data_IF_325987935757
#
_entry.id   IF_325987935757
#
_cell.length_a   1.000
_cell.length_b   1.000
_cell.length_c   1.000
_cell.angle_alpha   90.00
_cell.angle_beta   90.00
_cell.angle_gamma   90.00
#
_symmetry.space_group_name_H-M   'P 1'
#
loop_
_entity.id
_entity.type
_entity.pdbx_description
1 polymer ?
#
# COMPACT_ATOMS: atom_id res chain seq x y z
N UNK A 1 -5.96 43.71 -37.56
CA UNK A 1 -7.34 43.32 -38.61
C UNK A 1 -7.33 41.66 -38.40
N UNK A 2 -7.85 41.55 -37.54
CA UNK A 2 -8.35 40.16 -37.20
C UNK A 2 -9.65 39.97 -38.02
N UNK A 3 -9.54 38.65 -39.02
CA UNK A 3 -10.26 38.24 -39.62
C UNK A 3 -10.80 37.15 -39.15
N UNK A 4 -11.86 37.37 -38.57
CA UNK A 4 -12.89 35.71 -38.45
C UNK A 4 -12.70 34.71 -39.52
N UNK A 5 -12.69 33.66 -39.41
CA UNK A 5 -12.79 32.34 -40.29
C UNK A 5 -14.40 32.49 -40.37
N UNK A 6 -14.65 32.41 -41.92
CA UNK A 6 -16.51 32.04 -41.75
C UNK A 6 -16.85 30.98 -41.32
N UNK A 7 -18.01 31.36 -40.72
CA UNK A 7 -18.91 30.27 -39.87
C UNK A 7 -19.10 28.81 -41.16
N UNK A 8 -18.37 27.64 -41.02
CA UNK A 8 -18.65 26.94 -41.80
C UNK A 8 -19.82 26.32 -41.44
N UNK A 9 -21.01 26.48 -42.58
CA UNK A 9 -22.62 25.75 -42.09
C UNK A 9 -22.74 24.47 -41.66
N UNK A 10 -23.37 23.77 -41.46
CA UNK A 10 -23.56 22.53 -41.20
C UNK A 10 -24.36 21.96 -42.62
N UNK A 11 -24.56 22.47 -43.52
CA UNK A 11 -25.09 21.74 -45.10
C UNK A 11 -23.76 21.96 -46.05
N UNK A 12 -22.80 22.51 -45.28
CA UNK A 12 -21.90 22.90 -46.20
C UNK A 12 -20.72 21.66 -45.77
N UNK A 13 -21.06 21.45 -44.31
CA UNK A 13 -20.09 20.14 -44.10
C UNK A 13 -20.65 18.71 -44.31
N UNK A 14 -22.66 19.13 -44.59
CA UNK A 14 -22.84 17.70 -45.36
C UNK A 14 -22.32 16.93 -47.05
N UNK A 15 -22.57 18.47 -47.25
CA UNK A 15 -22.42 18.89 -48.95
C UNK A 15 -20.92 18.12 -49.01
N UNK A 16 -19.87 18.43 -48.40
CA UNK A 16 -18.56 18.18 -48.63
C UNK A 16 -17.87 16.73 -48.29
N UNK A 17 -18.59 16.73 -47.18
CA UNK A 17 -18.94 15.00 -46.88
C UNK A 17 -19.16 13.86 -47.82
N UNK A 18 -20.65 14.44 -48.40
CA UNK A 18 -20.96 13.83 -49.66
C UNK A 18 -20.36 13.85 -50.93
N UNK A 19 -19.45 14.62 -51.35
CA UNK A 19 -18.43 14.95 -52.31
C UNK A 19 -16.91 14.18 -51.99
N UNK A 20 -16.90 14.30 -50.71
CA UNK A 20 -15.63 13.20 -50.24
C UNK A 20 -16.10 11.94 -50.68
N UNK A 21 -17.11 11.14 -50.03
CA UNK A 21 -17.71 9.80 -50.74
C UNK A 21 -18.34 9.37 -51.76
N UNK A 22 -18.83 10.70 -52.67
CA UNK A 22 -18.63 10.36 -53.85
C UNK A 22 -18.27 10.27 -55.24
N UNK A 23 -16.30 11.12 -55.05
CA UNK A 23 -15.70 10.59 -55.23
C UNK A 23 -15.11 8.82 -55.97
N UNK A 24 -14.72 8.36 -57.14
CA UNK A 24 -14.72 7.11 -57.07
C UNK A 24 -13.30 6.83 -57.08
N UNK A 25 -12.96 5.81 -55.51
CA UNK A 25 -12.17 5.70 -55.63
C UNK A 25 -12.11 3.93 -55.30
N UNK A 26 -11.38 3.06 -55.92
CA UNK A 26 -11.20 1.53 -55.33
C UNK A 26 -11.50 1.41 -53.77
N UNK A 27 -11.69 0.49 -53.16
CA UNK A 27 -11.94 -0.05 -51.57
C UNK A 27 -12.14 1.12 -50.93
N UNK A 28 -13.10 1.97 -51.28
CA UNK A 28 -13.60 3.20 -49.99
C UNK A 28 -14.41 2.11 -49.05
N UNK A 29 -14.96 1.71 -49.29
CA UNK A 29 -16.43 0.88 -48.79
C UNK A 29 -15.55 -0.36 -48.00
N UNK A 30 -14.77 -0.94 -48.67
CA UNK A 30 -14.00 -2.06 -47.92
C UNK A 30 -13.37 -2.06 -46.64
N UNK A 31 -12.58 -0.77 -46.89
CA UNK A 31 -11.87 0.35 -45.57
C UNK A 31 -13.34 0.57 -44.48
N UNK A 32 -13.90 1.60 -44.88
CA UNK A 32 -14.90 1.76 -44.26
C UNK A 32 -15.88 0.82 -43.29
N UNK A 33 -15.94 -0.22 -43.81
CA UNK A 33 -16.85 -1.78 -43.77
C UNK A 33 -15.87 -2.45 -42.43
N UNK A 34 -14.57 -2.47 -42.84
CA UNK A 34 -13.42 -3.03 -41.88
C UNK A 34 -13.50 -1.74 -40.54
N UNK A 35 -12.89 -0.87 -40.64
CA UNK A 35 -13.08 0.28 -39.35
C UNK A 35 -14.08 -0.11 -38.84
N UNK A 36 -15.65 0.14 -39.26
CA UNK A 36 -16.46 0.17 -38.55
C UNK A 36 -16.60 -1.14 -37.62
N UNK A 37 -16.23 -2.03 -38.10
CA UNK A 37 -16.73 -3.50 -37.93
C UNK A 37 -15.55 -3.71 -36.83
N UNK A 38 -14.20 -3.33 -36.78
CA UNK A 38 -13.10 -3.39 -35.89
C UNK A 38 -13.69 -2.52 -34.91
N UNK A 39 -13.91 -1.25 -34.90
CA UNK A 39 -14.84 -0.67 -33.59
C UNK A 39 -16.16 -1.36 -33.30
N UNK A 40 -17.49 -2.11 -34.19
CA UNK A 40 -18.12 -2.62 -33.10
C UNK A 40 -17.84 -3.82 -32.49
N UNK A 41 -16.84 -4.80 -32.79
CA UNK A 41 -16.53 -5.63 -32.43
C UNK A 41 -15.67 -5.49 -30.99
N UNK A 42 -14.82 -4.39 -30.71
CA UNK A 42 -14.63 -3.85 -29.28
C UNK A 42 -15.34 -3.41 -28.80
N UNK A 43 -16.79 -2.68 -28.93
CA UNK A 43 -17.55 -2.38 -28.35
C UNK A 43 -18.89 -3.44 -27.31
N UNK A 44 -18.82 -4.69 -28.43
CA UNK A 44 -19.38 -5.83 -28.60
C UNK A 44 -18.81 -6.28 -27.29
N UNK A 45 -17.58 -6.70 -27.47
CA UNK A 45 -16.48 -7.34 -26.48
C UNK A 45 -16.85 -6.47 -24.92
N UNK A 46 -16.60 -5.29 -24.80
CA UNK A 46 -17.15 -4.56 -23.84
C UNK A 46 -18.50 -4.87 -23.19
N UNK A 47 -19.35 -5.11 -24.15
CA UNK A 47 -21.18 -5.33 -23.81
C UNK A 47 -21.14 -6.68 -22.97
N UNK A 48 -20.66 -7.64 -23.73
CA UNK A 48 -20.64 -8.42 -23.29
C UNK A 48 -19.53 -8.86 -21.55
N UNK A 49 -18.41 -8.56 -21.77
CA UNK A 49 -18.03 -8.49 -20.38
C UNK A 49 -18.84 -7.31 -18.80
N UNK A 50 -19.38 -6.30 -19.17
CA UNK A 50 -20.30 -5.62 -18.81
C UNK A 50 -21.32 -5.89 -18.04
N UNK A 51 -22.06 -7.58 -18.39
CA UNK A 51 -22.67 -8.10 -18.05
C UNK A 51 -22.31 -9.05 -17.35
N UNK A 52 -21.24 -9.23 -16.72
CA UNK A 52 -20.54 -10.15 -15.83
C UNK A 52 -20.85 -9.60 -14.40
N UNK A 53 -21.09 -10.06 -13.44
CA UNK A 53 -21.49 -9.36 -12.14
C UNK A 53 -19.97 -9.73 -12.17
N UNK A 54 -19.75 -8.38 -10.92
CA UNK A 54 -18.38 -8.18 -10.39
C UNK A 54 -18.69 -9.48 -9.20
N UNK A 55 -16.92 -10.01 -9.44
CA UNK A 55 -16.65 -10.89 -8.03
C UNK A 55 -17.19 -10.47 -7.05
N UNK A 56 -17.62 -10.96 -6.09
CA UNK A 56 -18.09 -10.74 -4.50
C UNK A 56 -16.53 -10.35 -3.85
N UNK A 57 -16.46 -9.58 -3.22
CA UNK A 57 -15.50 -8.85 -2.38
C UNK A 57 -15.05 -9.78 -1.27
N UNK A 58 -14.22 -10.58 -1.61
CA UNK A 58 -13.65 -11.63 -0.56
C UNK A 58 -12.44 -10.88 0.28
N UNK A 59 -12.91 -10.82 0.90
CA UNK A 59 -11.78 -9.97 2.31
C UNK A 59 -10.98 -11.45 3.21
N UNK A 60 -9.76 -11.37 2.82
CA UNK A 60 -9.44 -12.55 3.51
C UNK A 60 -8.32 -11.47 4.38
N UNK A 61 -9.01 -11.63 6.01
CA UNK A 61 -8.05 -11.28 6.89
C UNK A 61 -6.60 -12.17 7.47
N UNK A 62 -5.94 -11.83 6.87
CA UNK A 62 -4.74 -13.00 7.03
C UNK A 62 -4.20 -12.43 8.56
N UNK A 63 -4.42 -12.83 9.15
CA UNK A 63 -4.19 -12.79 10.75
C UNK A 63 -2.34 -13.38 10.45
N UNK A 64 -1.56 -12.26 10.29
CA UNK A 64 -0.09 -12.74 10.36
C UNK A 64 0.57 -12.38 11.87
N UNK A 65 -0.42 -12.55 12.40
CA UNK A 65 0.52 -12.23 13.95
C UNK A 65 -0.30 -13.27 15.04
N UNK A 66 0.49 -13.87 15.91
CA UNK A 66 0.35 -14.38 17.30
C UNK A 66 -0.67 -13.40 18.53
N UNK A 67 -1.84 -13.86 18.53
CA UNK A 67 -2.63 -13.12 19.28
C UNK A 67 -1.97 -13.22 21.14
N UNK A 68 -1.15 -14.58 21.25
CA UNK A 68 -0.80 -14.47 22.28
C UNK A 68 0.76 -14.34 22.89
N UNK A 69 1.31 -13.14 22.00
CA UNK A 69 2.41 -12.81 22.19
C UNK A 69 2.09 -11.56 23.21
N UNK A 70 3.16 -11.62 24.37
CA UNK A 70 3.20 -10.66 25.47
C UNK A 70 3.65 -8.93 24.79
N UNK A 71 3.41 -8.25 24.97
CA UNK A 71 4.23 -6.74 24.95
C UNK A 71 5.01 -6.77 25.31
N UNK A 72 5.52 -7.23 26.48
CA UNK A 72 7.14 -7.00 27.01
C UNK A 72 7.77 -8.01 25.89
N UNK A 73 7.62 -8.58 25.10
CA UNK A 73 8.28 -10.02 24.54
C UNK A 73 9.04 -8.76 23.05
N UNK A 74 7.68 -8.48 23.22
CA UNK A 74 7.56 -7.27 21.52
C UNK A 74 8.46 -6.16 21.63
N UNK A 75 8.05 -5.81 22.89
CA UNK A 75 9.26 -4.46 23.42
C UNK A 75 10.64 -4.97 23.33
N UNK A 76 11.06 -5.78 23.55
CA UNK A 76 12.57 -6.91 23.71
C UNK A 76 12.85 -7.05 22.64
N UNK A 77 11.81 -7.52 21.48
CA UNK A 77 12.55 -7.52 20.56
C UNK A 77 12.91 -6.03 19.25
N UNK A 78 12.26 -5.11 19.85
CA UNK A 78 12.31 -3.71 18.83
C UNK A 78 13.27 -3.25 19.73
N UNK A 79 13.64 -3.73 20.99
CA UNK A 79 15.26 -3.37 21.33
C UNK A 79 16.30 -3.63 20.86
N UNK A 80 16.09 -4.94 20.53
CA UNK A 80 17.33 -5.92 19.43
C UNK A 80 17.30 -5.66 17.95
N UNK A 81 16.17 -5.53 17.89
CA UNK A 81 15.69 -4.93 15.96
C UNK A 81 16.41 -3.59 15.95
N UNK A 82 16.44 -2.60 16.93
CA UNK A 82 16.93 -1.31 16.77
C UNK A 82 18.52 -1.30 16.49
N UNK A 83 19.20 -2.11 17.92
CA UNK A 83 20.79 -2.76 17.74
C UNK A 83 21.26 -3.53 16.42
N UNK A 84 20.27 -4.02 16.03
CA UNK A 84 20.78 -4.80 14.26
C UNK A 84 20.43 -3.51 13.05
N UNK A 85 19.69 -3.12 13.14
CA UNK A 85 19.32 -2.07 12.39
C UNK A 85 20.67 -0.92 11.94
N UNK A 86 20.72 -0.50 12.92
CA UNK A 86 22.00 0.02 13.30
C UNK A 86 23.68 -0.39 12.62
N UNK A 87 23.87 -1.71 12.92
CA UNK A 87 24.84 -2.42 12.47
C UNK A 87 24.63 -2.48 10.92
N UNK A 88 23.15 -2.79 10.66
CA UNK A 88 23.41 -2.82 8.67
C UNK A 88 23.50 -1.54 8.64
N UNK A 89 23.04 -0.54 8.78
CA UNK A 89 23.80 0.59 8.94
C UNK A 89 24.87 1.34 8.73
N UNK A 90 25.42 0.52 9.92
CA UNK A 90 26.89 1.28 10.05
C UNK A 90 27.66 0.60 8.58
N UNK A 91 27.11 -0.74 8.34
CA UNK A 91 28.06 -1.58 7.30
C UNK A 91 27.43 -0.74 5.70
N UNK A 92 26.14 -0.31 5.59
CA UNK A 92 25.79 0.55 4.35
C UNK A 92 26.89 1.97 4.23
N UNK A 93 26.37 2.14 5.25
CA UNK A 93 27.75 3.86 5.24
C UNK A 93 28.85 4.08 4.97
N UNK A 94 29.60 2.46 5.32
CA UNK A 94 30.66 2.26 5.13
C UNK A 94 31.15 1.87 4.01
N UNK A 95 29.91 1.35 3.17
CA UNK A 95 30.06 0.69 1.87
C UNK A 95 29.81 2.42 0.97
N UNK A 96 29.20 3.73 1.23
CA UNK A 96 29.15 4.74 0.26
C UNK A 96 30.65 5.54 0.97
N UNK A 97 30.62 5.66 2.01
CA UNK A 97 32.02 6.88 2.17
C UNK A 97 33.18 5.78 1.42
N UNK A 98 33.40 4.60 1.11
CA UNK A 98 34.15 4.41 0.20
C UNK A 98 33.88 4.53 -1.37
N UNK A 99 32.78 4.83 -2.10
CA UNK A 99 32.36 5.65 -3.25
C UNK A 99 32.89 7.27 -2.76
N UNK A 100 32.32 7.90 -1.62
CA UNK A 100 32.52 9.40 -1.98
C UNK A 100 33.99 9.34 -1.72
N UNK A 101 34.77 8.84 -1.47
CA UNK A 101 36.59 8.87 -0.81
C UNK A 101 37.16 8.84 -2.41
N UNK A 102 36.26 7.79 -2.72
CA UNK A 102 36.41 7.49 -4.89
C UNK A 102 36.76 8.91 -5.37
N UNK A 103 34.83 9.34 -5.54
CA UNK A 103 34.83 10.60 -5.68
C UNK A 103 35.10 11.81 -5.39
N UNK A 104 35.87 11.70 -4.35
CA UNK A 104 36.51 13.17 -4.08
C UNK A 104 35.40 14.19 -2.82
N UNK A 105 34.13 13.22 -2.62
CA UNK A 105 33.21 14.00 -2.24
C UNK A 105 33.91 14.40 -0.35
N UNK A 106 34.25 15.23 -0.19
CA UNK A 106 34.41 15.81 1.83
C UNK A 106 33.32 15.09 2.70
N UNK A 107 33.11 13.96 2.69
CA UNK A 107 31.64 13.32 3.86
C UNK A 107 32.21 13.59 5.08
N UNK A 108 33.58 13.97 5.83
CA UNK A 108 33.75 13.57 7.12
C UNK A 108 33.45 14.78 8.36
N UNK A 109 32.98 15.95 7.89
CA UNK A 109 32.65 17.01 8.59
C UNK A 109 31.67 17.11 9.07
N UNK A 110 30.27 16.20 7.69
CA UNK A 110 28.85 16.27 8.34
C UNK A 110 28.78 15.28 8.65
N UNK A 111 29.38 13.84 8.44
CA UNK A 111 29.51 12.73 9.12
C UNK A 111 29.16 12.52 10.97
N UNK A 112 30.50 13.84 11.50
CA UNK A 112 30.56 13.82 12.63
C UNK A 112 29.40 14.48 13.61
N UNK A 113 28.95 15.51 12.86
CA UNK A 113 27.78 16.46 13.17
C UNK A 113 26.35 15.53 13.21
N UNK A 114 26.07 14.82 12.14
CA UNK A 114 25.34 13.18 11.84
C UNK A 114 25.39 11.97 13.38
N UNK A 115 26.40 11.73 13.17
CA UNK A 115 26.32 10.87 14.60
C UNK A 115 26.07 11.03 15.68
N UNK A 116 26.57 12.73 16.04
CA UNK A 116 26.45 13.14 17.26
C UNK A 116 24.65 13.52 17.16
N UNK A 117 23.89 13.59 16.43
CA UNK A 117 22.24 14.06 16.17
C UNK A 117 21.68 12.53 16.47
N UNK A 118 22.38 11.22 15.63
CA UNK A 118 21.91 10.02 15.69
C UNK A 118 22.15 9.05 16.96
N UNK A 119 23.32 9.41 17.61
CA UNK A 119 23.46 8.89 18.77
C UNK A 119 22.59 9.57 19.92
N UNK A 120 22.10 10.63 19.79
CA UNK A 120 20.82 11.37 20.79
C UNK A 120 19.59 10.98 20.78
N UNK A 121 19.09 11.00 19.24
CA UNK A 121 18.44 10.10 19.22
C UNK A 121 17.71 8.74 19.27
N UNK A 122 18.76 7.71 19.01
CA UNK A 122 18.66 6.22 19.98
C UNK A 122 18.75 5.89 21.00
N UNK A 123 19.44 7.31 21.67
CA UNK A 123 19.66 7.02 23.18
C UNK A 123 17.83 7.60 23.92
N UNK A 124 17.27 8.60 23.26
CA UNK A 124 16.25 9.14 23.49
C UNK A 124 14.87 7.57 23.10
N UNK A 125 14.90 7.22 21.69
CA UNK A 125 14.54 5.73 21.37
C UNK A 125 14.75 5.37 22.55
N UNK A 126 15.44 4.76 23.01
CA UNK A 126 15.97 3.20 23.68
C UNK A 126 15.50 3.54 25.09
N UNK A 127 15.74 5.20 25.59
CA UNK A 127 14.51 5.05 26.81
C UNK A 127 13.30 5.20 26.50
N UNK A 128 12.78 5.12 25.89
CA UNK A 128 10.67 5.40 25.59
C UNK A 128 10.84 3.90 25.39
N UNK A 129 11.56 3.00 24.57
CA UNK A 129 11.81 1.62 24.65
C UNK A 129 11.30 0.77 26.14
N UNK A 130 12.60 1.47 26.95
CA UNK A 130 12.45 1.37 28.34
C UNK A 130 11.48 1.32 29.11
N UNK A 131 11.48 2.32 28.89
CA UNK A 131 9.87 2.92 30.20
C UNK A 131 8.69 1.86 29.34
N UNK A 132 8.70 1.77 28.39
CA UNK A 132 7.42 1.11 27.50
C UNK A 132 7.23 -0.17 28.01
N UNK A 133 8.76 -0.68 28.07
CA UNK A 133 8.90 -2.32 28.80
C UNK A 133 8.44 -1.99 30.35
N UNK A 134 9.06 -1.64 30.83
CA UNK A 134 8.54 -1.32 32.35
C UNK A 134 7.13 -1.29 32.95
N UNK A 135 6.54 -0.27 31.80
CA UNK A 135 4.49 -0.49 31.95
C UNK A 135 4.54 -1.78 31.68
N UNK A 136 4.69 -1.71 30.54
CA UNK A 136 4.29 -3.69 29.95
C UNK A 136 4.30 -4.30 30.75
N UNK A 137 5.81 -5.07 31.52
CA UNK A 137 5.29 -5.75 32.69
C UNK A 137 4.61 -5.13 33.55
N UNK A 138 4.17 -4.11 34.16
CA UNK A 138 3.75 -3.88 35.35
C UNK A 138 2.32 -4.09 35.30
N UNK A 139 1.22 -3.98 33.39
CA UNK A 139 0.49 -4.28 32.64
C UNK A 139 0.27 -6.08 32.90
N UNK A 140 1.37 -6.23 32.60
CA UNK A 140 1.29 -7.82 32.36
C UNK A 140 1.11 -8.71 33.76
N UNK A 141 2.17 -7.57 34.80
CA UNK A 141 1.48 -8.41 36.50
C UNK A 141 0.21 -8.17 36.72
N UNK A 142 -0.38 -7.28 36.32
CA UNK A 142 -1.97 -7.06 37.11
C UNK A 142 -2.89 -7.82 36.64
N UNK A 143 -2.61 -7.94 35.08
CA UNK A 143 -3.20 -8.75 34.47
C UNK A 143 -3.30 -10.43 34.88
N UNK A 144 -1.72 -11.13 35.38
CA UNK A 144 -1.77 -12.38 35.54
C UNK A 144 -2.58 -12.28 36.93
N UNK A 145 -2.27 -11.27 37.93
CA UNK A 145 -2.93 -11.20 38.89
C UNK A 145 -4.85 -11.26 39.17
N UNK A 146 -4.82 -10.39 38.25
CA UNK A 146 -6.66 -10.77 38.02
C UNK A 146 -7.12 -11.77 37.82
N UNK A 147 -6.37 -12.50 36.65
CA UNK A 147 -6.73 -13.79 35.96
C UNK A 147 -6.83 -14.73 37.22
N UNK A 148 -5.68 -14.75 38.38
CA UNK A 148 -5.92 -15.47 39.33
C UNK A 148 -6.65 -15.15 40.14
N UNK A 149 -7.28 -14.26 39.87
CA UNK A 149 -8.41 -13.92 40.96
C UNK A 149 -9.30 -13.94 40.78
N UNK A 150 -9.53 -14.24 39.31
CA UNK A 150 -10.85 -14.42 38.95
C UNK A 150 -10.70 -16.32 38.93
N UNK A 151 -10.35 -16.99 38.66
CA UNK A 151 -9.96 -18.49 38.64
C UNK A 151 -10.10 -19.13 40.32
N UNK A 152 -9.93 -18.36 41.28
CA UNK A 152 -10.69 -18.54 42.31
C UNK A 152 -11.75 -18.50 42.99
N UNK A 153 -12.68 -18.01 41.80
CA UNK A 153 -14.14 -17.22 41.84
C UNK A 153 -15.48 -18.01 41.27
N UNK A 154 -15.46 -18.98 40.69
CA UNK A 154 -15.82 -20.24 40.23
C UNK A 154 -16.83 -21.26 41.32
N UNK A 155 -18.25 -20.07 41.44
CA UNK A 155 -19.24 -21.59 42.08
C UNK A 155 -20.29 -21.99 40.84
N UNK A 156 -20.09 -23.31 41.04
CA UNK A 156 -20.72 -24.14 40.08
C UNK A 156 -22.38 -24.16 40.35
N UNK A 157 -22.80 -23.12 38.92
CA UNK A 157 -24.00 -23.77 38.17
C UNK A 157 -24.26 -24.43 36.87
N UNK A 158 -24.37 -25.59 37.04
CA UNK A 158 -25.16 -26.08 35.46
C UNK A 158 -26.51 -25.21 35.08
N UNK A 159 -26.08 -25.33 33.42
CA UNK A 159 -27.00 -25.24 32.15
C UNK A 159 -27.47 -26.13 31.42
N UNK A 160 -27.66 -26.85 31.58
CA UNK A 160 -28.43 -27.71 30.38
C UNK A 160 -29.80 -27.01 29.83
N UNK A 161 -29.15 -27.26 28.00
CA UNK A 161 -30.02 -27.47 27.32
C UNK A 161 -30.68 -28.23 26.52
N UNK A 162 -32.12 -28.54 26.68
CA UNK A 162 -32.32 -30.08 26.13
C UNK A 162 -32.72 -29.88 24.83
N UNK A 163 -32.46 -31.61 24.53
CA UNK A 163 -32.51 -31.80 23.00
C UNK A 163 -33.69 -31.67 22.34
N UNK A 164 -34.14 -32.06 21.04
CA UNK A 164 -35.00 -32.22 20.28
C UNK A 164 -36.40 -32.02 20.05
N UNK A 165 -36.94 -31.76 18.95
CA UNK A 165 -36.91 -32.87 18.04
C UNK A 165 -36.74 -32.40 16.48
#
# INVERSE_FOLDING_TARGET
MFSLPRPVSPRSMYADLKLMFARDRPHRWGLLGVSAAITFVLMWGFTLESRKPAPERQITYINTWMSDRKDSDIIRQQIKDLDTYEMDLRQLQGRWQKFADAAGIEWRKEEAENRAIRNKDRAAMKKILEKKLADALVREAAEARTASKTDGAQPATIQSSPATP
#
